data_IF_339176062082
#
_entry.id   IF_339176062082
#
_cell.length_a   1.000
_cell.length_b   1.000
_cell.length_c   1.000
_cell.angle_alpha   90.00
_cell.angle_beta   90.00
_cell.angle_gamma   90.00
#
_symmetry.space_group_name_H-M   'P 1'
#
loop_
_entity.id
_entity.type
_entity.pdbx_description
1 polymer ?
#
# COMPACT_ATOMS: atom_id res chain seq x y z
N UNK A 1 -21.37 20.25 -55.06
CA UNK A 1 -19.73 20.68 -55.09
C UNK A 1 -19.24 21.40 -53.79
N UNK A 2 -20.17 21.64 -52.53
CA UNK A 2 -19.68 21.94 -51.50
C UNK A 2 -18.84 21.03 -50.68
N UNK A 3 -19.30 19.37 -50.71
CA UNK A 3 -18.80 18.54 -50.02
C UNK A 3 -17.40 18.14 -50.39
N UNK A 4 -17.22 18.31 -51.63
CA UNK A 4 -15.48 18.32 -51.99
C UNK A 4 -14.94 19.35 -51.76
N UNK A 5 -15.32 20.73 -51.40
CA UNK A 5 -14.47 21.85 -50.65
C UNK A 5 -14.05 21.30 -49.14
N UNK A 6 -15.08 21.09 -48.53
CA UNK A 6 -14.64 20.15 -47.43
C UNK A 6 -13.50 19.19 -47.17
N UNK A 7 -13.66 18.40 -47.73
CA UNK A 7 -12.78 17.07 -47.71
C UNK A 7 -11.27 17.69 -48.22
N UNK A 8 -11.01 18.98 -49.20
CA UNK A 8 -10.11 19.35 -49.52
C UNK A 8 -9.50 20.31 -48.08
N UNK A 9 -10.13 21.17 -47.81
CA UNK A 9 -9.92 22.11 -46.38
C UNK A 9 -9.51 21.11 -45.39
N UNK A 10 -9.99 19.87 -44.94
CA UNK A 10 -9.70 19.18 -44.16
C UNK A 10 -8.29 18.62 -44.27
N UNK A 11 -8.11 18.06 -45.89
CA UNK A 11 -6.58 17.33 -46.36
C UNK A 11 -5.45 18.59 -45.94
N UNK A 12 -6.01 19.62 -46.40
CA UNK A 12 -5.09 20.85 -46.32
C UNK A 12 -4.59 21.04 -44.99
N UNK A 13 -5.52 21.51 -44.04
CA UNK A 13 -5.21 20.91 -42.61
C UNK A 13 -4.54 20.22 -41.65
N UNK A 14 -4.27 18.92 -42.57
CA UNK A 14 -4.12 17.74 -41.89
C UNK A 14 -2.37 17.69 -42.42
N UNK A 15 -2.43 18.31 -43.56
CA UNK A 15 -1.17 18.24 -44.44
C UNK A 15 0.14 19.54 -43.28
N UNK A 16 -0.76 20.44 -43.18
CA UNK A 16 -0.40 21.68 -42.30
C UNK A 16 0.28 21.16 -41.17
N UNK A 17 -0.77 20.37 -40.32
CA UNK A 17 -0.47 19.65 -39.19
C UNK A 17 0.77 18.78 -39.11
N UNK A 18 0.70 18.26 -40.07
CA UNK A 18 1.75 17.11 -40.45
C UNK A 18 3.00 18.10 -40.47
N UNK A 19 2.70 18.98 -41.34
CA UNK A 19 4.19 19.80 -41.39
C UNK A 19 5.07 20.41 -40.50
N UNK A 20 3.82 21.28 -40.11
CA UNK A 20 4.56 21.72 -38.65
C UNK A 20 5.20 20.77 -37.33
N UNK A 21 4.34 19.20 -37.24
CA UNK A 21 5.04 18.24 -36.23
C UNK A 21 6.55 18.07 -37.26
N UNK A 22 6.19 17.84 -38.38
CA UNK A 22 7.53 17.12 -38.92
C UNK A 22 8.68 18.55 -39.04
N UNK A 23 7.88 19.80 -39.01
CA UNK A 23 9.10 20.72 -39.18
C UNK A 23 9.55 20.73 -37.31
N UNK A 24 8.78 20.88 -35.98
CA UNK A 24 9.11 20.41 -34.40
C UNK A 24 10.41 19.24 -34.16
N UNK A 25 9.85 18.01 -35.31
CA UNK A 25 10.74 16.97 -34.75
C UNK A 25 12.06 17.34 -35.43
N UNK A 26 12.69 18.18 -36.80
CA UNK A 26 13.88 18.29 -37.62
C UNK A 26 14.07 19.56 -36.35
N UNK A 27 13.80 19.99 -36.09
CA UNK A 27 14.20 21.47 -34.93
C UNK A 27 14.94 20.38 -33.85
N UNK A 28 13.91 19.78 -33.45
CA UNK A 28 14.13 19.18 -32.04
C UNK A 28 15.47 17.96 -32.66
N UNK A 29 15.65 17.33 -33.24
CA UNK A 29 16.75 16.76 -34.31
C UNK A 29 17.80 17.34 -34.46
N UNK A 30 17.65 18.69 -34.92
CA UNK A 30 18.94 19.51 -35.06
C UNK A 30 19.45 20.13 -34.01
N UNK A 31 18.56 20.18 -32.71
CA UNK A 31 19.21 20.55 -31.14
C UNK A 31 20.05 19.54 -30.57
N UNK A 32 19.47 18.04 -31.23
CA UNK A 32 20.19 16.85 -30.49
C UNK A 32 21.50 16.22 -30.75
N UNK A 33 21.94 17.12 -32.28
CA UNK A 33 23.24 16.91 -32.95
C UNK A 33 24.48 16.99 -32.11
N UNK A 34 25.20 15.79 -31.93
CA UNK A 34 26.65 15.98 -31.39
C UNK A 34 27.67 17.21 -31.85
N UNK A 35 27.74 18.11 -31.41
CA UNK A 35 29.19 19.20 -32.15
C UNK A 35 27.93 20.40 -32.77
N UNK A 36 27.34 21.17 -32.70
CA UNK A 36 26.63 22.15 -32.35
C UNK A 36 26.93 22.95 -31.48
N UNK A 37 27.25 24.07 -31.07
CA UNK A 37 27.73 24.94 -30.36
C UNK A 37 25.88 25.09 -29.65
N UNK A 38 25.49 24.35 -28.68
CA UNK A 38 24.35 24.80 -27.52
C UNK A 38 24.56 26.48 -27.28
N UNK A 39 23.34 27.18 -27.70
CA UNK A 39 24.05 28.77 -27.77
C UNK A 39 24.40 28.90 -26.05
N UNK A 40 25.61 29.66 -26.35
CA UNK A 40 25.67 29.80 -24.30
C UNK A 40 25.06 30.62 -23.88
N UNK A 41 24.54 29.83 -22.84
CA UNK A 41 23.52 30.51 -21.93
C UNK A 41 23.62 31.80 -21.45
N UNK A 42 23.11 32.39 -21.97
CA UNK A 42 23.30 34.00 -21.80
C UNK A 42 22.52 33.92 -19.91
N UNK A 43 23.30 35.02 -19.38
CA UNK A 43 22.95 35.78 -18.28
C UNK A 43 22.10 36.47 -18.22
N UNK A 44 20.89 36.39 -17.71
CA UNK A 44 19.57 37.24 -17.67
C UNK A 44 18.36 36.92 -19.11
N UNK A 45 18.94 35.80 -19.45
CA UNK A 45 17.76 35.30 -20.74
C UNK A 45 16.99 34.26 -19.96
N UNK A 46 15.83 34.60 -20.25
CA UNK A 46 14.05 33.78 -20.33
C UNK A 46 14.48 32.22 -19.77
N UNK A 47 15.70 31.65 -20.59
CA UNK A 47 16.54 30.36 -20.08
C UNK A 47 16.41 30.71 -18.81
N UNK A 48 17.55 31.21 -18.16
CA UNK A 48 18.60 31.79 -17.22
C UNK A 48 17.26 32.06 -15.87
N UNK A 49 15.94 32.84 -16.51
CA UNK A 49 15.01 33.03 -15.21
C UNK A 49 14.27 32.06 -14.99
N UNK A 50 14.29 31.06 -15.87
CA UNK A 50 13.32 29.65 -15.19
C UNK A 50 14.63 29.11 -14.97
N UNK A 51 15.34 28.76 -14.91
CA UNK A 51 16.29 27.59 -13.99
C UNK A 51 16.28 28.47 -12.43
N UNK A 52 16.34 29.67 -12.81
CA UNK A 52 16.59 30.20 -12.00
C UNK A 52 15.08 30.47 -10.29
N UNK A 53 14.44 30.17 -11.13
CA UNK A 53 12.83 30.29 -10.37
C UNK A 53 12.72 28.60 -9.83
N UNK A 54 12.89 27.65 -11.02
CA UNK A 54 12.68 26.35 -10.57
C UNK A 54 13.55 26.03 -9.26
N UNK A 55 15.17 26.81 -9.49
CA UNK A 55 15.63 26.29 -8.28
C UNK A 55 15.61 27.26 -7.09
N UNK A 56 15.12 28.86 -6.93
CA UNK A 56 14.78 29.20 -5.85
C UNK A 56 13.44 29.23 -5.17
N UNK A 57 12.48 28.39 -5.89
CA UNK A 57 11.38 28.03 -5.33
C UNK A 57 11.38 26.60 -5.34
N UNK A 58 12.01 25.79 -5.11
CA UNK A 58 11.79 24.21 -5.25
C UNK A 58 11.76 23.74 -3.58
N UNK A 59 12.89 24.53 -2.65
CA UNK A 59 12.99 24.00 -1.56
C UNK A 59 11.41 24.75 -0.68
N UNK A 60 11.05 26.18 -1.55
CA UNK A 60 9.87 26.79 -1.03
C UNK A 60 8.45 25.86 -1.22
N UNK A 61 8.60 24.99 -2.01
CA UNK A 61 7.38 24.36 -2.89
C UNK A 61 7.48 22.81 -1.96
N UNK A 62 9.06 22.58 -1.71
CA UNK A 62 9.04 20.89 -0.76
C UNK A 62 8.27 21.66 0.64
N UNK A 63 8.63 22.74 1.55
CA UNK A 63 8.05 22.81 2.28
C UNK A 63 7.11 22.90 2.31
N UNK A 64 6.44 23.35 1.46
CA UNK A 64 4.60 23.69 1.44
C UNK A 64 3.90 21.89 1.07
N UNK A 65 4.91 21.34 0.63
CA UNK A 65 4.77 20.26 0.13
C UNK A 65 3.99 19.45 1.56
N UNK A 66 5.59 19.69 2.38
CA UNK A 66 5.39 18.66 3.74
C UNK A 66 3.98 19.57 4.44
N UNK A 67 3.95 20.35 4.78
CA UNK A 67 2.63 21.28 5.51
C UNK A 67 1.35 20.91 4.48
N UNK A 68 1.39 20.50 3.35
CA UNK A 68 0.13 20.26 3.32
C UNK A 68 -0.13 18.18 3.74
N UNK A 69 1.30 17.58 3.39
CA UNK A 69 1.37 16.49 4.25
C UNK A 69 0.72 16.38 6.19
N UNK A 70 1.40 17.18 6.89
CA UNK A 70 0.82 17.66 7.74
C UNK A 70 -0.56 18.17 8.04
N UNK A 71 -1.02 18.82 7.60
CA UNK A 71 -2.46 19.05 7.04
C UNK A 71 -3.52 18.31 6.56
N UNK A 72 -2.99 17.20 5.89
CA UNK A 72 -3.89 15.80 5.78
C UNK A 72 -3.93 15.02 6.66
N UNK A 73 -2.75 14.55 7.15
CA UNK A 73 -2.48 13.75 8.54
C UNK A 73 -2.86 14.19 9.83
N UNK A 74 -3.14 15.67 9.97
CA UNK A 74 -3.89 15.85 11.16
C UNK A 74 -5.33 16.15 10.77
N UNK A 75 -6.01 16.08 9.68
CA UNK A 75 -7.49 15.61 8.72
C UNK A 75 -7.92 14.59 9.07
N UNK A 76 -7.21 13.70 9.42
CA UNK A 76 -7.53 12.51 8.61
C UNK A 76 -6.90 11.58 7.13
N UNK A 77 -6.90 12.15 6.68
CA UNK A 77 -6.45 12.39 4.75
C UNK A 77 -5.19 11.62 5.12
N UNK A 78 -5.04 11.13 3.41
CA UNK A 78 -3.51 10.81 3.01
C UNK A 78 -3.51 10.74 1.50
N UNK A 79 -1.92 10.26 1.08
CA UNK A 79 -2.10 10.82 -0.25
C UNK A 79 -1.58 9.24 -0.96
N UNK A 80 -2.68 8.88 -2.13
CA UNK A 80 -2.82 8.30 -2.93
C UNK A 80 -2.24 8.25 -4.10
N UNK A 81 -1.43 7.46 -5.11
CA UNK A 81 -1.54 7.00 -6.57
C UNK A 81 -2.81 6.88 -7.59
N UNK A 82 -3.20 5.46 -6.45
CA UNK A 82 -4.91 5.39 -7.31
C UNK A 82 -5.80 6.40 -7.42
N UNK A 83 -6.31 7.01 -8.74
CA UNK A 83 -6.89 7.65 -9.16
C UNK A 83 -8.60 7.48 -8.57
N UNK A 84 -8.99 6.14 -8.68
CA UNK A 84 -10.44 5.58 -8.54
C UNK A 84 -10.81 6.19 -6.67
N UNK A 85 -9.47 5.96 -5.81
CA UNK A 85 -9.70 6.16 -4.25
C UNK A 85 -9.84 8.07 -4.08
N UNK A 86 -9.75 8.58 -5.06
CA UNK A 86 -9.85 10.45 -5.02
C UNK A 86 -10.78 10.87 -4.04
N UNK A 87 -10.61 11.28 -2.79
CA UNK A 87 -11.90 12.42 -2.45
C UNK A 87 -12.28 13.50 -3.04
N UNK A 88 -13.63 13.44 -3.62
CA UNK A 88 -14.39 14.41 -4.80
C UNK A 88 -14.61 15.95 -3.80
N UNK A 89 -14.58 16.12 -2.59
CA UNK A 89 -14.92 17.03 -1.85
C UNK A 89 -14.39 16.78 -0.47
N UNK A 90 -13.39 17.84 -0.19
CA UNK A 90 -12.64 18.08 1.09
C UNK A 90 -13.85 18.96 2.20
N UNK A 91 -14.65 18.81 3.19
CA UNK A 91 -15.41 19.26 3.94
C UNK A 91 -14.91 21.17 4.71
N UNK A 92 -14.70 22.04 4.09
CA UNK A 92 -14.86 23.56 4.71
C UNK A 92 -13.95 23.47 5.74
N UNK A 93 -14.12 22.81 6.78
CA UNK A 93 -13.11 23.38 8.20
C UNK A 93 -11.78 22.23 7.69
N UNK A 94 -11.97 20.89 7.68
CA UNK A 94 -10.80 20.04 6.86
C UNK A 94 -9.82 21.25 6.12
N UNK A 95 -10.19 21.92 5.00
CA UNK A 95 -9.86 22.44 3.94
C UNK A 95 -9.43 23.98 4.64
N UNK A 96 -9.88 24.36 5.47
CA UNK A 96 -9.13 25.33 6.39
C UNK A 96 -8.23 24.89 7.46
N UNK A 97 -8.00 23.92 7.89
CA UNK A 97 -7.36 23.19 8.59
C UNK A 97 -5.93 23.34 7.62
N UNK A 98 -6.02 22.40 6.91
CA UNK A 98 -4.75 22.18 5.83
C UNK A 98 -4.41 23.57 4.95
N UNK A 99 -4.97 24.35 4.53
CA UNK A 99 -4.62 25.40 4.19
C UNK A 99 -3.90 26.22 5.11
N UNK A 100 -3.88 26.40 5.99
CA UNK A 100 -3.29 27.21 7.54
C UNK A 100 -1.92 26.51 7.77
N UNK A 101 -1.66 25.04 7.45
CA UNK A 101 -0.48 24.42 7.57
C UNK A 101 0.44 25.01 6.77
N UNK A 102 0.22 24.53 4.61
CA UNK A 102 0.56 24.92 3.79
C UNK A 102 1.10 26.70 4.04
N UNK A 103 0.05 27.46 4.46
CA UNK A 103 0.74 28.90 4.08
C UNK A 103 1.44 28.83 5.41
N UNK A 104 1.17 28.80 6.81
CA UNK A 104 2.31 28.44 7.71
C UNK A 104 3.78 28.15 7.18
N UNK A 105 4.15 26.89 6.61
CA UNK A 105 4.82 26.35 6.25
C UNK A 105 6.22 27.26 4.95
N UNK A 106 5.16 28.02 4.38
CA UNK A 106 5.71 29.20 3.45
C UNK A 106 6.08 30.13 3.99
N UNK A 107 5.48 30.95 4.99
CA UNK A 107 5.54 31.71 5.80
C UNK A 107 6.77 31.35 6.48
N UNK A 108 6.98 30.49 7.36
CA UNK A 108 8.34 29.86 7.62
C UNK A 108 9.63 29.66 7.26
N UNK A 109 9.60 29.39 6.11
CA UNK A 109 10.76 29.52 5.11
C UNK A 109 10.63 30.87 4.66
N UNK A 110 10.33 31.25 4.61
CA UNK A 110 10.38 32.47 3.57
C UNK A 110 10.75 33.77 4.95
N UNK A 111 10.49 34.04 6.30
CA UNK A 111 10.72 34.56 7.37
C UNK A 111 11.39 33.48 8.49
N UNK A 112 12.04 33.36 8.87
CA UNK A 112 12.53 31.79 9.69
C UNK A 112 12.67 32.69 11.32
N UNK A 113 12.67 33.95 11.17
CA UNK A 113 13.03 35.23 12.42
C UNK A 113 11.30 35.45 13.03
N UNK A 114 10.25 34.96 12.38
CA UNK A 114 9.32 35.04 13.02
C UNK A 114 8.70 34.53 14.29
N UNK A 115 8.34 35.45 14.89
CA UNK A 115 7.74 34.66 16.62
C UNK A 115 6.20 33.89 15.89
N UNK A 116 6.18 33.38 16.88
CA UNK A 116 4.43 31.99 16.49
C UNK A 116 3.02 32.88 17.25
N UNK A 117 3.03 34.09 17.69
CA UNK A 117 2.29 35.07 17.80
C UNK A 117 1.84 35.70 16.46
N UNK A 118 2.80 36.33 15.57
CA UNK A 118 3.54 37.01 14.51
C UNK A 118 2.09 36.06 13.23
N UNK A 119 2.88 34.71 13.29
CA UNK A 119 2.62 34.09 12.88
C UNK A 119 0.72 33.76 12.56
N UNK A 120 0.91 33.56 13.74
CA UNK A 120 -1.07 33.24 14.10
C UNK A 120 -1.60 34.34 13.05
N UNK A 121 -1.30 35.38 13.48
CA UNK A 121 -1.69 36.94 13.59
C UNK A 121 -2.35 36.90 11.65
N UNK A 122 -1.01 36.81 11.12
CA UNK A 122 -1.05 36.52 9.46
C UNK A 122 -1.56 35.22 8.92
N UNK A 123 -1.80 34.25 9.51
CA UNK A 123 -2.21 32.85 9.40
C UNK A 123 -3.81 33.46 9.36
N UNK A 124 -4.16 33.96 10.54
CA UNK A 124 -5.89 34.69 10.33
C UNK A 124 -6.47 35.30 9.34
N UNK A 125 -5.26 36.21 9.10
CA UNK A 125 -5.99 37.13 8.03
C UNK A 125 -6.02 36.26 6.35
N UNK A 126 -4.94 35.84 6.20
CA UNK A 126 -4.48 34.87 5.01
C UNK A 126 -5.52 33.99 4.74
N UNK A 127 -6.43 33.25 5.95
CA UNK A 127 -7.56 32.22 5.81
C UNK A 127 -8.42 33.36 5.67
N UNK A 128 -9.09 34.33 6.18
CA UNK A 128 -10.15 35.14 5.94
C UNK A 128 -9.97 35.85 4.61
N UNK A 129 -9.46 36.27 4.42
CA UNK A 129 -9.24 36.87 2.70
C UNK A 129 -9.35 36.05 1.82
N UNK A 130 -8.67 34.55 1.95
CA UNK A 130 -8.89 33.15 1.00
C UNK A 130 -7.69 33.52 0.12
N UNK A 131 -6.81 33.84 0.88
CA UNK A 131 -4.98 33.71 0.24
C UNK A 131 -4.37 32.01 0.62
N UNK A 132 -4.51 31.35 1.87
CA UNK A 132 -4.53 30.44 2.07
C UNK A 132 -5.31 29.38 1.42
N UNK A 133 -6.27 29.47 0.83
CA UNK A 133 -7.47 28.74 0.05
C UNK A 133 -6.79 28.71 -1.58
N UNK A 134 -5.96 29.91 -1.52
CA UNK A 134 -5.99 29.77 -3.10
C UNK A 134 -4.29 29.02 -3.21
N UNK A 135 -3.78 28.96 -2.09
CA UNK A 135 -2.17 28.11 -1.99
C UNK A 135 -2.56 26.60 -2.49
N UNK A 136 -3.59 26.45 -1.22
CA UNK A 136 -3.78 25.12 -1.10
C UNK A 136 -4.36 24.57 -2.20
N UNK A 137 -5.51 25.21 -3.35
CA UNK A 137 -5.44 25.02 -4.87
C UNK A 137 -4.78 24.11 -5.66
N UNK A 138 -3.47 25.08 -5.35
CA UNK A 138 -2.20 25.12 -6.27
C UNK A 138 -1.51 24.22 -6.25
N UNK A 139 -1.62 23.71 -4.58
CA UNK A 139 -0.71 22.58 -4.18
C UNK A 139 -1.75 21.65 -5.29
N UNK A 140 -2.53 21.25 -4.37
CA UNK A 140 -3.67 20.20 -4.83
C UNK A 140 -3.91 19.54 -6.00
N UNK A 141 -4.29 20.81 -7.32
CA UNK A 141 -3.54 20.77 -9.01
C UNK A 141 -2.71 20.31 -9.18
N UNK A 142 -1.45 20.43 -9.03
CA UNK A 142 0.04 20.36 -8.83
C UNK A 142 0.41 18.91 -8.54
N UNK A 143 -0.16 18.31 -7.25
CA UNK A 143 -0.01 16.97 -7.17
C UNK A 143 -0.86 16.37 -7.48
N UNK A 144 -2.10 16.79 -8.32
CA UNK A 144 -2.85 16.03 -9.09
C UNK A 144 -2.36 15.62 -10.75
N UNK A 145 -1.72 17.00 -11.30
CA UNK A 145 -0.87 16.58 -12.07
C UNK A 145 0.41 15.58 -12.42
N UNK A 146 0.74 15.67 -11.13
CA UNK A 146 1.81 14.52 -10.82
C UNK A 146 1.18 13.12 -10.62
N UNK A 147 -0.10 13.07 -10.54
CA UNK A 147 -0.40 11.58 -10.14
C UNK A 147 -0.63 11.09 -8.57
N UNK A 148 -0.87 12.39 -7.84
CA UNK A 148 -0.95 12.33 -6.72
C UNK A 148 -1.97 12.87 -6.16
N UNK A 149 -3.04 11.92 -5.31
CA UNK A 149 -4.85 12.70 -4.91
C UNK A 149 -4.72 12.38 -3.65
N UNK A 150 -5.44 12.92 -2.94
CA UNK A 150 -6.14 12.97 -1.79
C UNK A 150 -6.55 11.84 -1.61
N UNK A 151 -7.10 11.06 -0.70
CA UNK A 151 -7.98 9.91 -0.66
C UNK A 151 -8.02 10.11 1.15
N UNK A 152 -9.58 9.52 1.23
CA UNK A 152 -9.64 9.06 3.15
C UNK A 152 -8.65 8.65 3.64
N UNK A 153 -8.06 7.78 4.56
CA UNK A 153 -8.10 6.43 5.35
C UNK A 153 -8.64 5.61 4.95
N UNK A 154 -8.02 4.36 4.20
CA UNK A 154 -8.84 3.02 4.75
C UNK A 154 -8.80 2.84 6.30
N UNK A 155 -10.04 2.76 6.82
CA UNK A 155 -10.76 2.22 7.96
C UNK A 155 -9.82 0.87 7.94
N UNK A 156 -8.51 0.65 8.72
CA UNK A 156 -8.27 -0.28 9.40
C UNK A 156 -9.29 -1.38 9.50
N UNK A 157 -9.24 -2.44 8.65
CA UNK A 157 -10.56 -3.28 9.03
C UNK A 157 -9.86 -3.83 10.00
N UNK A 158 -11.46 -3.54 11.25
CA UNK A 158 -11.39 -4.25 12.23
C UNK A 158 -12.37 -5.39 12.00
N UNK A 159 -12.05 -6.71 12.83
CA UNK A 159 -12.64 -7.48 11.96
C UNK A 159 -14.05 -7.26 12.82
N UNK A 160 -14.82 -7.68 12.43
CA UNK A 160 -16.59 -7.98 13.19
C UNK A 160 -17.13 -8.68 13.46
N UNK A 161 -16.77 -9.88 13.48
CA UNK A 161 -17.38 -11.24 13.32
C UNK A 161 -16.96 -11.70 14.70
N UNK A 162 -17.07 -10.96 16.09
CA UNK A 162 -16.43 -11.80 17.02
C UNK A 162 -17.35 -12.58 17.32
N UNK A 163 -16.77 -13.88 18.65
CA UNK A 163 -15.58 -14.18 18.76
C UNK A 163 -15.04 -15.10 17.42
N UNK A 164 -13.60 -14.36 17.26
CA UNK A 164 -12.79 -15.14 16.37
C UNK A 164 -12.26 -16.44 16.91
N UNK A 165 -12.21 -17.64 16.34
CA UNK A 165 -11.87 -19.08 16.02
C UNK A 165 -10.46 -19.30 15.29
N UNK A 166 -9.35 -19.01 15.97
CA UNK A 166 -7.86 -19.15 15.60
C UNK A 166 -7.39 -20.97 15.40
N UNK A 167 -6.52 -21.46 14.42
CA UNK A 167 -5.79 -21.94 14.31
C UNK A 167 -4.60 -21.68 13.77
N UNK A 168 -3.62 -21.99 14.71
CA UNK A 168 -2.09 -21.77 13.75
C UNK A 168 -1.52 -23.24 13.87
N UNK A 169 -0.82 -24.10 12.89
CA UNK A 169 -0.71 -25.20 12.47
C UNK A 169 1.23 -24.55 11.63
N UNK A 170 1.81 -25.18 13.00
CA UNK A 170 3.19 -24.62 12.51
C UNK A 170 4.10 -26.41 12.34
N UNK A 171 4.90 -26.70 10.86
CA UNK A 171 5.35 -27.69 10.87
C UNK A 171 6.57 -27.48 10.58
N UNK A 172 7.72 -27.92 11.15
CA UNK A 172 8.97 -27.93 10.58
C UNK A 172 9.31 -29.46 10.08
N UNK A 173 9.97 -29.61 8.92
CA UNK A 173 10.69 -31.02 8.14
C UNK A 173 11.66 -30.67 7.48
N UNK A 174 12.62 -31.88 8.43
CA UNK A 174 14.16 -31.80 7.49
C UNK A 174 13.76 -32.10 5.80
N UNK A 175 14.96 -32.10 5.91
CA UNK A 175 15.00 -32.19 3.58
C UNK A 175 14.46 -33.27 3.18
N UNK A 176 14.62 -34.32 4.03
CA UNK A 176 14.55 -35.87 3.82
C UNK A 176 13.09 -36.54 3.87
N UNK A 177 12.25 -35.14 4.80
CA UNK A 177 10.63 -35.77 4.72
C UNK A 177 9.90 -35.24 3.79
N UNK A 178 8.87 -35.82 3.52
CA UNK A 178 8.30 -35.86 2.24
C UNK A 178 6.94 -34.85 2.35
N UNK A 179 6.89 -33.87 1.13
CA UNK A 179 5.49 -32.68 1.61
C UNK A 179 4.45 -33.26 1.90
N UNK A 180 4.33 -34.79 1.39
CA UNK A 180 2.94 -35.78 1.61
C UNK A 180 3.05 -36.17 3.28
N UNK A 181 3.85 -36.19 3.62
CA UNK A 181 3.80 -36.50 5.58
C UNK A 181 3.58 -35.20 6.18
N UNK A 182 4.08 -34.33 5.67
CA UNK A 182 3.57 -32.62 6.45
C UNK A 182 2.42 -32.82 5.90
N UNK A 183 1.75 -32.80 4.58
CA UNK A 183 0.20 -32.34 4.37
C UNK A 183 -0.61 -33.42 5.13
N UNK A 184 -0.52 -35.12 5.28
CA UNK A 184 -1.05 -36.04 6.21
C UNK A 184 -0.79 -35.27 7.42
N UNK A 185 -0.07 -34.45 7.91
CA UNK A 185 -0.56 -34.09 9.31
C UNK A 185 -1.41 -32.52 9.45
N UNK A 186 -0.89 -32.16 8.96
CA UNK A 186 -2.06 -30.78 8.59
C UNK A 186 -3.93 -31.05 8.42
N UNK A 187 -3.89 -32.50 7.37
CA UNK A 187 -4.79 -33.06 7.48
C UNK A 187 -5.57 -33.80 8.49
N UNK A 188 -4.66 -34.44 9.36
CA UNK A 188 -4.67 -35.18 10.76
C UNK A 188 -5.27 -34.40 11.33
N UNK A 189 -4.73 -32.43 11.52
CA UNK A 189 -5.36 -31.66 12.51
C UNK A 189 -6.51 -31.20 11.91
N UNK A 190 -6.98 -30.97 10.74
CA UNK A 190 -7.94 -30.74 10.22
C UNK A 190 -9.54 -31.48 10.95
N UNK A 191 -9.01 -32.97 10.71
CA UNK A 191 -9.94 -33.94 11.37
C UNK A 191 -10.06 -34.22 12.69
N UNK A 192 -9.16 -33.18 13.48
CA UNK A 192 -9.14 -33.34 14.94
C UNK A 192 -10.36 -31.75 15.53
N UNK A 193 -10.08 -30.86 14.40
CA UNK A 193 -10.70 -29.48 14.74
C UNK A 193 -11.77 -29.91 14.55
N UNK A 194 -11.96 -30.61 13.31
CA UNK A 194 -13.57 -30.95 12.90
C UNK A 194 -14.58 -31.57 14.14
N UNK A 195 -14.06 -32.19 14.94
CA UNK A 195 -14.15 -33.32 16.09
C UNK A 195 -14.98 -32.38 17.47
N UNK A 196 -14.14 -31.05 17.46
CA UNK A 196 -13.91 -30.28 18.59
C UNK A 196 -15.05 -29.88 19.39
N UNK A 197 -15.24 -30.09 20.55
CA UNK A 197 -16.42 -29.61 21.08
C UNK A 197 -16.50 -27.81 21.23
N UNK A 198 -15.74 -27.35 21.58
CA UNK A 198 -15.34 -25.74 21.67
C UNK A 198 -13.91 -25.38 21.46
N UNK A 199 -13.20 -24.38 21.31
CA UNK A 199 -12.30 -23.36 21.50
C UNK A 199 -12.16 -22.91 22.71
N UNK A 200 -10.77 -22.71 22.98
CA UNK A 200 -10.41 -22.94 24.22
C UNK A 200 -10.12 -21.07 24.33
N UNK A 201 -10.58 -20.33 25.49
CA UNK A 201 -10.54 -19.05 25.54
C UNK A 201 -8.37 -18.45 25.77
N UNK A 202 -8.12 -19.29 26.03
CA UNK A 202 -6.62 -19.65 26.34
C UNK A 202 -5.91 -20.28 25.70
N UNK A 203 -4.88 -19.77 24.82
CA UNK A 203 -4.17 -20.35 23.77
C UNK A 203 -3.68 -21.89 24.16
N UNK A 204 -4.36 -22.74 23.91
CA UNK A 204 -3.36 -24.01 23.88
C UNK A 204 -2.91 -24.53 22.93
N UNK A 205 -1.84 -24.84 23.29
CA UNK A 205 -0.72 -25.03 22.47
C UNK A 205 -0.32 -26.67 22.67
N UNK A 206 -0.25 -27.63 21.46
CA UNK A 206 -0.12 -28.91 21.53
C UNK A 206 0.80 -29.36 20.64
N UNK A 207 2.05 -29.36 21.02
CA UNK A 207 3.31 -30.14 20.54
C UNK A 207 3.31 -31.16 20.38
N UNK A 208 3.65 -31.74 19.47
CA UNK A 208 4.12 -33.22 19.00
C UNK A 208 5.08 -33.61 18.30
N UNK A 209 6.13 -34.43 19.06
CA UNK A 209 7.78 -34.84 18.24
C UNK A 209 6.93 -35.99 17.59
N UNK A 210 7.07 -36.19 16.35
CA UNK A 210 6.73 -37.62 15.60
C UNK A 210 8.34 -38.09 15.72
N UNK A 211 8.37 -39.13 17.38
CA UNK A 211 9.44 -39.80 17.79
C UNK A 211 9.79 -40.83 16.45
N UNK A 212 11.17 -40.44 15.49
CA UNK A 212 11.90 -40.95 14.45
C UNK A 212 11.94 -40.34 13.03
N UNK A 213 11.01 -39.33 12.81
CA UNK A 213 11.33 -38.68 12.26
C UNK A 213 12.04 -36.74 12.06
N UNK A 214 12.71 -36.36 11.06
CA UNK A 214 13.09 -35.70 10.90
C UNK A 214 11.51 -34.22 10.80
N UNK A 215 10.38 -34.53 11.50
CA UNK A 215 9.19 -33.64 11.58
C UNK A 215 8.76 -33.50 13.23
N UNK A 216 8.54 -32.12 12.94
CA UNK A 216 8.09 -31.61 14.67
C UNK A 216 6.68 -30.71 14.28
N UNK A 217 5.90 -30.89 14.79
CA UNK A 217 4.53 -29.87 14.70
C UNK A 217 3.87 -29.28 15.76
N UNK A 218 3.65 -28.23 16.10
CA UNK A 218 2.77 -27.41 16.59
C UNK A 218 1.63 -26.80 16.09
N UNK A 219 0.39 -27.27 17.24
CA UNK A 219 -0.67 -26.63 16.55
C UNK A 219 -0.83 -25.64 18.18
N UNK A 220 -1.19 -24.62 17.58
CA UNK A 220 -2.07 -23.15 18.79
C UNK A 220 -3.60 -23.27 18.35
N UNK A 221 -4.04 -23.39 19.03
CA UNK A 221 -5.96 -23.11 19.03
C UNK A 221 -6.16 -21.96 20.05
N UNK A 222 -6.91 -21.30 19.48
CA UNK A 222 -7.90 -20.15 20.65
C UNK A 222 -8.42 -19.76 19.75
N UNK A 223 -9.99 -18.90 20.63
CA UNK A 223 -10.87 -17.99 20.77
C UNK A 223 -10.43 -16.23 20.87
N UNK A 224 -10.63 -15.35 20.32
CA UNK A 224 -10.63 -14.07 20.59
C UNK A 224 -11.79 -13.68 20.39
N UNK A 225 -12.46 -12.49 21.97
CA UNK A 225 -13.41 -11.55 21.47
C UNK A 225 -12.85 -10.51 21.22
N UNK A 226 -11.44 -9.60 21.30
CA UNK A 226 -11.26 -8.48 20.36
C UNK A 226 -10.05 -8.73 19.31
N UNK A 227 -10.03 -7.69 19.12
CA UNK A 227 -8.56 -7.30 18.20
C UNK A 227 -7.62 -7.59 18.67
N UNK A 228 -6.06 -8.12 17.67
CA UNK A 228 -6.75 -7.99 16.45
C UNK A 228 -6.89 -9.65 15.78
N UNK A 229 -7.45 -9.77 14.47
CA UNK A 229 -7.27 -10.87 13.54
C UNK A 229 -6.28 -11.13 12.90
N UNK A 230 -5.70 -11.99 12.43
CA UNK A 230 -5.21 -11.99 11.07
C UNK A 230 -5.34 -11.42 9.67
N UNK A 231 -6.45 -11.33 9.57
CA UNK A 231 -6.91 -10.96 8.20
C UNK A 231 -7.23 -9.33 7.95
N UNK A 232 -6.86 -8.64 7.73
CA UNK A 232 -6.53 -7.01 7.88
C UNK A 232 -7.55 -6.31 6.38
N UNK A 233 -8.46 -7.06 5.82
CA UNK A 233 -9.18 -6.66 4.38
C UNK A 233 -10.73 -7.75 4.41
N UNK A 234 -11.83 -6.77 3.98
CA UNK A 234 -12.85 -7.85 4.15
C UNK A 234 -12.63 -8.86 3.74
N UNK A 235 -12.05 -8.92 2.13
CA UNK A 235 -11.53 -10.15 1.28
C UNK A 235 -10.65 -9.98 0.85
N UNK A 236 -9.83 -11.14 0.38
CA UNK A 236 -8.47 -10.99 0.15
C UNK A 236 -7.48 -12.13 -0.43
N UNK A 237 -6.50 -12.26 -0.75
CA UNK A 237 -5.96 -13.16 -0.97
C UNK A 237 -4.14 -12.91 -0.64
N UNK A 238 -3.94 -11.67 0.01
CA UNK A 238 -2.81 -11.14 1.16
C UNK A 238 -2.00 -12.45 2.14
N UNK A 239 -1.23 -11.99 2.63
CA UNK A 239 -0.86 -12.92 3.80
C UNK A 239 -0.68 -11.81 4.99
N UNK A 240 -1.26 -12.38 5.49
CA UNK A 240 -1.08 -11.38 7.52
C UNK A 240 0.13 -11.56 7.50
N UNK A 241 0.59 -10.83 8.29
CA UNK A 241 1.65 -9.62 8.56
C UNK A 241 2.29 -10.93 9.62
N UNK A 242 1.61 -11.23 10.39
CA UNK A 242 2.86 -12.61 11.20
C UNK A 242 3.85 -13.35 10.25
N UNK A 243 2.94 -13.76 9.40
CA UNK A 243 3.79 -14.46 8.13
C UNK A 243 4.73 -13.69 7.57
N UNK A 244 4.26 -12.42 7.18
CA UNK A 244 5.40 -11.87 6.30
C UNK A 244 6.00 -10.90 7.05
N UNK A 245 6.03 -10.02 7.91
CA UNK A 245 7.38 -9.50 8.80
C UNK A 245 8.33 -10.25 9.41
N UNK A 246 7.58 -11.85 9.54
CA UNK A 246 8.91 -12.75 10.02
C UNK A 246 8.99 -12.45 11.71
N UNK A 247 8.11 -12.44 12.06
CA UNK A 247 7.67 -12.85 12.84
C UNK A 247 7.43 -14.76 13.35
N UNK A 248 8.67 -14.88 13.13
CA UNK A 248 8.23 -16.26 13.34
C UNK A 248 8.97 -16.77 14.73
N UNK A 249 8.25 -17.97 15.19
CA UNK A 249 8.48 -17.83 16.48
C UNK A 249 10.37 -18.52 16.67
N UNK A 250 10.50 -18.31 17.69
CA UNK A 250 11.90 -18.36 17.70
C UNK A 250 12.77 -20.03 17.78
N UNK A 251 12.25 -20.91 16.56
CA UNK A 251 12.81 -21.80 16.18
C UNK A 251 13.03 -21.96 15.03
N UNK A 252 13.21 -21.38 14.05
CA UNK A 252 14.09 -21.28 12.95
C UNK A 252 15.54 -21.44 12.98
N UNK A 253 15.65 -22.79 13.26
CA UNK A 253 17.04 -23.06 13.04
C UNK A 253 17.50 -23.64 11.69
N UNK A 254 18.79 -23.14 11.21
CA UNK A 254 19.01 -23.47 10.04
C UNK A 254 18.89 -25.05 9.77
N UNK A 255 18.39 -25.64 8.19
CA UNK A 255 18.61 -26.48 7.59
C UNK A 255 16.86 -27.25 7.60
N UNK A 256 16.08 -26.57 8.04
CA UNK A 256 14.61 -27.22 8.26
C UNK A 256 13.79 -26.41 7.37
N UNK A 257 12.94 -27.10 6.33
CA UNK A 257 11.89 -26.40 5.65
C UNK A 257 10.72 -26.15 6.79
N UNK A 258 10.01 -25.17 7.00
CA UNK A 258 8.95 -24.42 8.05
C UNK A 258 7.44 -24.27 7.29
N UNK A 259 7.01 -24.62 7.14
CA UNK A 259 5.22 -24.84 6.70
C UNK A 259 4.44 -23.89 8.07
N UNK A 260 3.79 -22.81 7.81
CA UNK A 260 3.43 -21.91 8.32
C UNK A 260 1.70 -22.20 7.74
N UNK A 261 0.42 -22.30 8.80
CA UNK A 261 -0.90 -22.29 8.67
C UNK A 261 -1.54 -21.33 9.30
N UNK A 262 -2.36 -20.40 9.02
CA UNK A 262 -2.87 -19.72 9.72
C UNK A 262 -4.84 -20.22 9.18
N UNK A 263 -5.92 -20.31 10.16
CA UNK A 263 -6.65 -20.38 9.69
C UNK A 263 -7.61 -19.63 10.99
N UNK A 264 -8.54 -18.63 10.31
CA UNK A 264 -9.76 -17.94 11.22
C UNK A 264 -11.09 -17.79 10.42
N UNK A 265 -11.91 -18.43 11.84
CA UNK A 265 -13.05 -18.43 11.71
C UNK A 265 -14.04 -17.41 12.68
N UNK A 266 -15.24 -16.47 11.89
CA UNK A 266 -15.81 -15.77 12.39
C UNK A 266 -16.83 -16.51 13.27
N UNK A 267 -17.65 -15.87 14.07
CA UNK A 267 -19.19 -16.11 14.91
C UNK A 267 -19.68 -17.30 14.32
N UNK A 268 -20.12 -17.20 12.94
CA UNK A 268 -21.22 -18.04 12.44
C UNK A 268 -20.42 -19.08 11.75
N UNK A 269 -19.40 -19.04 11.92
CA UNK A 269 -18.09 -20.42 11.17
C UNK A 269 -18.13 -21.75 12.26
N UNK A 270 -18.39 -22.75 12.20
CA UNK A 270 -18.36 -24.08 12.24
C UNK A 270 -17.01 -24.60 12.38
N UNK A 271 -16.82 -25.27 13.53
CA UNK A 271 -15.33 -26.00 13.07
C UNK A 271 -15.19 -27.11 11.58
N UNK A 272 -16.48 -27.57 11.01
CA UNK A 272 -16.41 -28.35 9.68
C UNK A 272 -16.04 -27.26 8.47
N UNK A 273 -16.17 -25.77 8.90
CA UNK A 273 -15.48 -24.61 8.08
C UNK A 273 -13.74 -24.13 8.51
N UNK A 274 -13.32 -23.95 9.67
CA UNK A 274 -11.96 -24.26 10.06
C UNK A 274 -11.49 -25.67 9.34
N UNK A 275 -11.80 -26.62 9.35
CA UNK A 275 -11.25 -27.78 9.20
C UNK A 275 -11.42 -27.99 7.65
N UNK A 276 -12.08 -27.26 6.97
CA UNK A 276 -12.45 -27.10 5.22
C UNK A 276 -11.28 -26.34 5.09
N UNK A 277 -11.38 -25.13 5.52
CA UNK A 277 -9.69 -23.90 5.35
C UNK A 277 -8.35 -24.47 5.56
N UNK A 278 -8.25 -25.32 7.00
CA UNK A 278 -6.78 -26.44 7.01
C UNK A 278 -6.72 -27.13 5.46
N UNK A 279 -7.93 -27.82 5.20
CA UNK A 279 -7.15 -28.94 3.90
C UNK A 279 -7.47 -27.93 2.35
N UNK A 280 -7.55 -27.10 2.94
CA UNK A 280 -7.68 -26.11 1.56
C UNK A 280 -6.31 -25.74 1.52
N UNK A 281 -5.65 -24.91 2.58
CA UNK A 281 -4.09 -24.91 3.00
C UNK A 281 -3.33 -25.98 2.18
N UNK A 282 -3.81 -27.32 2.95
CA UNK A 282 -3.14 -28.41 2.75
C UNK A 282 -2.85 -28.90 1.48
N UNK A 283 -3.97 -29.04 0.61
CA UNK A 283 -4.08 -28.76 -0.70
C UNK A 283 -3.05 -28.33 -1.84
N UNK A 284 -3.09 -26.75 -1.41
CA UNK A 284 -2.23 -25.99 -2.19
C UNK A 284 -0.87 -26.50 -1.66
N UNK A 285 -0.80 -26.11 -0.41
CA UNK A 285 1.21 -27.02 -0.17
C UNK A 285 1.17 -28.66 -0.57
N UNK A 286 0.24 -29.18 -1.39
CA UNK A 286 0.65 -30.44 -2.24
C UNK A 286 0.63 -30.17 -3.21
N UNK A 287 0.11 -29.53 -3.97
CA UNK A 287 0.37 -28.65 -5.41
C UNK A 287 1.50 -28.33 -5.48
N UNK A 288 2.48 -27.96 -4.24
CA UNK A 288 3.80 -27.34 -5.01
C UNK A 288 4.08 -25.52 -4.33
N UNK A 289 2.70 -25.05 -4.18
CA UNK A 289 2.52 -23.78 -4.07
C UNK A 289 3.44 -23.47 -2.43
N UNK A 290 3.93 -22.35 -2.35
CA UNK A 290 5.07 -21.74 -1.00
C UNK A 290 4.58 -20.82 -0.58
N UNK A 291 2.96 -20.11 -1.32
CA UNK A 291 2.06 -19.92 -0.30
C UNK A 291 1.43 -19.13 -1.04
N UNK A 292 0.12 -18.44 0.33
CA UNK A 292 -0.94 -17.93 -0.77
C UNK A 292 -2.05 -18.16 0.84
N UNK A 293 -3.21 -17.29 0.49
CA UNK A 293 -4.43 -16.64 1.00
C UNK A 293 -5.47 -16.81 0.83
N UNK A 294 -6.68 -16.95 1.02
CA UNK A 294 -8.17 -16.82 0.38
C UNK A 294 -9.19 -16.39 1.52
N UNK A 295 -9.27 -15.37 1.93
CA UNK A 295 -10.25 -14.82 2.99
C UNK A 295 -11.32 -14.02 2.33
N UNK A 296 -12.42 -14.19 3.71
CA UNK A 296 -13.90 -13.34 3.32
C UNK A 296 -14.15 -13.19 4.45
N UNK A 297 -15.00 -11.86 5.15
CA UNK A 297 -15.61 -11.58 6.12
C UNK A 297 -15.09 -12.54 7.67
N UNK A 298 -14.32 -11.92 7.61
CA UNK A 298 -12.97 -12.18 8.90
C UNK A 298 -12.57 -13.64 8.66
N UNK A 299 -12.47 -14.60 7.62
CA UNK A 299 -12.52 -15.99 7.72
C UNK A 299 -11.78 -16.33 6.60
N UNK A 300 -11.06 -17.50 6.85
CA UNK A 300 -10.14 -18.48 5.93
C UNK A 300 -9.09 -18.70 6.54
N UNK A 301 -8.07 -18.93 5.56
CA UNK A 301 -7.05 -19.12 5.48
C UNK A 301 -5.92 -18.42 4.88
N UNK A 302 -4.35 -18.52 5.66
CA UNK A 302 -2.97 -18.14 4.82
C UNK A 302 -1.89 -19.21 5.06
N UNK A 303 -1.65 -19.65 4.09
CA UNK A 303 -0.12 -20.49 4.48
C UNK A 303 1.13 -19.94 3.88
N UNK A 304 2.41 -20.30 4.29
CA UNK A 304 3.68 -20.34 3.70
C UNK A 304 4.35 -21.04 3.84
N UNK A 305 5.47 -21.44 3.33
CA UNK A 305 6.44 -22.38 3.34
C UNK A 305 7.93 -22.04 2.82
N UNK A 306 8.51 -22.20 4.00
CA UNK A 306 10.00 -21.15 3.92
C UNK A 306 11.02 -22.23 3.66
N UNK A 307 11.54 -22.53 2.41
CA UNK A 307 12.51 -23.31 2.48
C UNK A 307 13.89 -23.04 3.15
N UNK A 308 14.80 -24.71 3.71
CA UNK A 308 15.52 -24.59 4.15
C UNK A 308 16.64 -23.61 3.50
N UNK A 309 17.46 -22.52 4.00
CA UNK A 309 18.71 -22.07 4.10
C UNK A 309 19.77 -22.90 3.88
N UNK A 310 20.11 -23.44 3.06
CA UNK A 310 21.62 -24.13 2.37
C UNK A 310 22.63 -23.11 3.26
N UNK A 311 23.04 -23.60 4.22
CA UNK A 311 24.37 -23.10 4.45
C UNK A 311 25.29 -23.21 3.27
N UNK A 312 26.11 -22.04 2.87
CA UNK A 312 27.48 -22.48 1.81
C UNK A 312 28.37 -23.10 2.70
#
# INVERSE_FOLDING_TARGET
>A
MTGILVVVALLAGWIAVQYFADARCVRQAWESRPGLPVPLAQFGSARHADAVHAFANRELYQAMLRGLENGLTETGYKLTRDRSRRVVAIPLEHRLTISRWVFRARQWYMSPGMSEQRTKDIEDDAVNDGYAGMLLNVLIRGCAHEGWYITEPVPEFTPTSFPLKQVSINVRATQAVLTSDVVSIINDVAGKVRMQPSFPHHPTCTVADVVNSGLNYEVRQQEIDEPPGWFNSPAGCELPDDITEGHSPLFMTSGHRHFIVRVQGGRFYTQGTLAFFIEQAAHRIAQGEVSGACYEDDSGYAFAVTPAKNTP
#
